data_IF_276247880646
#
_entry.id   IF_276247880646
#
_cell.length_a   1.000
_cell.length_b   1.000
_cell.length_c   1.000
_cell.angle_alpha   90.00
_cell.angle_beta   90.00
_cell.angle_gamma   90.00
#
_symmetry.space_group_name_H-M   'P 1'
#
loop_
_entity.id
_entity.type
_entity.pdbx_description
1 polymer ?
#
# COMPACT_ATOMS: atom_id res chain seq x y z
N UNK A 1 -3.06 -4.46 -6.23
CA UNK A 1 -1.98 -3.78 -5.20
C UNK A 1 -1.79 -4.38 -4.33
N UNK A 2 0.06 -4.87 -4.49
CA UNK A 2 0.40 -6.02 -4.20
C UNK A 2 1.26 -5.28 -3.06
N UNK A 3 0.86 -6.08 -2.05
CA UNK A 3 1.63 -6.03 -0.39
C UNK A 3 3.08 -7.18 -0.38
N UNK A 4 3.80 -6.23 0.15
CA UNK A 4 5.27 -6.83 0.73
C UNK A 4 5.50 -6.68 2.13
N UNK A 5 5.94 -7.86 3.03
CA UNK A 5 6.95 -7.63 4.15
C UNK A 5 8.64 -7.10 3.89
N UNK A 6 8.50 -5.80 4.02
CA UNK A 6 9.32 -4.76 3.67
C UNK A 6 10.67 -4.66 5.79
N UNK A 7 11.77 -4.94 5.25
CA UNK A 7 12.84 -4.90 6.43
C UNK A 7 14.15 -3.71 5.90
N UNK A 8 15.14 -3.25 7.22
CA UNK A 8 16.03 -2.55 7.29
C UNK A 8 17.21 -3.04 7.03
N UNK A 9 17.12 -4.63 6.66
CA UNK A 9 18.28 -5.25 6.44
C UNK A 9 18.04 -6.79 6.31
N UNK A 10 19.21 -7.76 6.47
CA UNK A 10 18.81 -9.25 6.27
C UNK A 10 18.33 -9.58 7.78
N UNK A 11 17.18 -10.18 7.45
CA UNK A 11 16.37 -10.74 8.69
C UNK A 11 15.66 -12.09 7.82
N UNK A 12 15.25 -12.91 8.86
CA UNK A 12 14.03 -13.94 8.27
C UNK A 12 12.60 -13.53 9.04
N UNK A 13 11.67 -14.18 8.26
CA UNK A 13 10.14 -14.42 8.50
C UNK A 13 10.61 -14.43 10.39
N UNK A 14 10.53 -15.21 10.59
CA UNK A 14 10.89 -16.17 12.04
C UNK A 14 11.23 -15.39 12.97
N UNK A 15 12.14 -14.56 12.94
CA UNK A 15 13.29 -13.18 13.62
C UNK A 15 11.98 -11.77 13.57
N UNK A 16 11.08 -11.82 13.29
CA UNK A 16 10.30 -10.97 12.99
C UNK A 16 9.29 -10.82 14.23
N UNK A 17 9.26 -9.77 15.01
CA UNK A 17 8.23 -9.74 16.34
C UNK A 17 6.95 -8.54 16.21
N UNK A 18 7.48 -7.95 15.42
CA UNK A 18 6.54 -6.65 15.02
C UNK A 18 5.96 -5.75 13.63
N UNK A 19 5.37 -6.02 13.27
CA UNK A 19 5.21 -5.58 12.09
C UNK A 19 3.84 -4.03 12.00
N UNK A 20 4.42 -3.49 11.55
CA UNK A 20 3.29 -2.02 11.09
C UNK A 20 3.21 -2.03 10.13
N UNK A 21 1.98 -1.01 9.62
CA UNK A 21 0.88 -0.48 8.64
C UNK A 21 -0.06 0.72 9.22
N UNK A 22 -1.00 0.88 8.03
CA UNK A 22 -2.44 1.65 8.21
C UNK A 22 -3.16 0.11 8.68
N UNK A 23 -4.16 -0.05 8.75
CA UNK A 23 -4.92 -0.96 9.05
C UNK A 23 -5.29 -1.32 8.19
N UNK A 24 -5.42 -0.84 7.00
CA UNK A 24 -5.84 -1.34 5.21
C UNK A 24 -4.98 -3.06 4.99
N UNK A 25 -3.70 -2.42 4.52
CA UNK A 25 -3.01 -3.69 4.22
C UNK A 25 -2.89 -4.99 5.37
N UNK A 26 -3.30 -4.51 6.76
CA UNK A 26 -3.65 -6.02 7.68
C UNK A 26 -4.92 -6.81 6.69
N UNK A 27 -5.95 -5.66 6.54
CA UNK A 27 -7.41 -6.56 6.55
C UNK A 27 -7.13 -7.07 4.87
N UNK A 28 -6.42 -6.13 3.80
CA UNK A 28 -5.88 -6.84 2.78
C UNK A 28 -5.09 -8.16 2.70
N UNK A 29 -4.16 -8.33 3.60
CA UNK A 29 -3.31 -9.40 4.02
C UNK A 29 -3.67 -10.29 5.43
N UNK A 30 -5.02 -10.48 5.70
CA UNK A 30 -5.02 -11.28 6.78
C UNK A 30 -4.73 -13.20 6.25
N UNK A 31 -5.19 -13.49 5.47
CA UNK A 31 -4.99 -14.94 5.00
C UNK A 31 -3.19 -15.28 5.13
N UNK A 32 -2.46 -14.17 4.90
CA UNK A 32 -1.10 -14.90 5.16
C UNK A 32 -0.25 -13.86 6.39
N UNK A 33 -1.14 -13.16 7.15
CA UNK A 33 -0.33 -12.62 8.71
C UNK A 33 -1.37 -14.08 9.39
N UNK A 34 -2.16 -15.05 9.25
CA UNK A 34 -2.05 -15.92 9.78
C UNK A 34 -1.31 -16.78 10.36
N UNK A 35 -0.42 -16.77 9.38
CA UNK A 35 0.41 -17.90 9.13
C UNK A 35 1.46 -17.56 10.61
N UNK A 36 1.66 -16.10 10.88
CA UNK A 36 2.36 -15.62 11.94
C UNK A 36 2.19 -15.12 12.86
N UNK A 37 1.04 -15.94 13.79
CA UNK A 37 0.32 -15.71 14.73
C UNK A 37 0.90 -14.72 16.27
N UNK A 38 2.56 -15.25 16.02
CA UNK A 38 3.32 -14.45 16.85
C UNK A 38 4.04 -13.38 16.33
N UNK A 39 3.32 -12.37 15.11
CA UNK A 39 3.60 -11.08 14.89
C UNK A 39 2.58 -10.26 15.30
N UNK A 40 2.96 -9.20 16.52
CA UNK A 40 2.14 -8.08 16.92
C UNK A 40 2.14 -7.28 15.69
N UNK A 41 1.07 -7.10 15.87
CA UNK A 41 0.61 -6.32 14.54
C UNK A 41 0.42 -4.39 14.88
N UNK A 42 1.17 -3.37 14.38
CA UNK A 42 1.10 -2.63 15.06
C UNK A 42 0.80 -1.18 14.07
N UNK A 43 -0.48 -0.46 14.58
CA UNK A 43 -0.96 0.89 13.64
C UNK A 43 -0.52 1.97 13.43
N UNK A 44 0.03 2.10 11.66
CA UNK A 44 0.73 3.48 11.85
C UNK A 44 -0.40 4.58 10.57
N UNK A 45 -0.69 5.72 10.93
CA UNK A 45 -1.22 6.39 9.99
C UNK A 45 -0.92 6.68 8.79
N UNK A 46 -0.15 5.82 8.18
CA UNK A 46 -0.29 5.21 6.78
C UNK A 46 1.08 4.38 6.57
N UNK A 47 0.94 3.79 5.59
CA UNK A 47 1.75 2.79 4.95
C UNK A 47 3.55 3.21 5.08
N UNK A 48 3.30 4.81 4.25
CA UNK A 48 5.05 5.39 4.30
C UNK A 48 5.21 5.79 5.64
N UNK A 49 4.24 6.29 7.14
CA UNK A 49 4.97 6.29 8.23
C UNK A 49 5.45 5.12 9.10
N UNK A 50 4.66 3.74 8.19
CA UNK A 50 5.35 2.61 8.71
C UNK A 50 6.60 2.19 7.75
N UNK A 51 7.31 2.48 6.88
CA UNK A 51 8.17 1.96 6.27
C UNK A 51 9.11 3.10 6.87
N UNK A 52 8.81 4.71 7.24
CA UNK A 52 9.89 5.16 8.05
C UNK A 52 10.12 4.63 9.58
N UNK A 53 9.38 4.52 10.31
CA UNK A 53 9.33 3.76 11.69
C UNK A 53 10.72 2.37 11.21
N UNK A 54 10.38 1.65 10.58
CA UNK A 54 10.72 0.52 10.36
C UNK A 54 12.35 1.17 9.72
N UNK A 55 12.42 1.75 9.22
CA UNK A 55 14.25 2.47 8.62
C UNK A 55 14.75 2.91 9.75
N UNK A 56 14.18 3.77 10.13
CA UNK A 56 14.32 4.18 11.81
C UNK A 56 14.58 3.68 12.64
N UNK A 57 14.09 2.47 13.30
CA UNK A 57 14.30 1.48 14.08
C UNK A 57 15.24 0.40 13.92
N UNK A 58 15.72 -0.16 12.17
CA UNK A 58 17.32 -0.75 11.86
C UNK A 58 17.01 -1.50 12.38
N UNK A 59 16.32 -2.58 13.11
CA UNK A 59 16.42 -4.13 13.86
C UNK A 59 15.59 -4.57 12.84
N UNK A 60 16.50 -6.36 13.11
CA UNK A 60 15.72 -7.22 12.09
C UNK A 60 14.52 -7.88 12.84
N UNK A 61 14.18 -7.59 13.92
CA UNK A 61 12.68 -7.71 14.41
C UNK A 61 11.72 -6.76 14.07
N UNK A 62 11.65 -5.96 13.11
CA UNK A 62 10.26 -5.30 12.79
C UNK A 62 10.40 -5.39 11.04
N UNK A 63 9.52 -5.15 10.86
CA UNK A 63 9.07 -4.80 9.46
C UNK A 63 7.73 -4.36 9.07
N UNK A 64 7.38 -3.82 7.79
CA UNK A 64 6.05 -2.64 7.92
C UNK A 64 5.92 -3.80 6.30
N UNK A 65 4.43 -3.67 6.40
CA UNK A 65 3.66 -4.68 5.28
C UNK A 65 2.99 -2.72 4.28
N UNK A 66 3.50 -3.17 3.10
CA UNK A 66 2.92 -2.36 2.17
C UNK A 66 3.79 -1.89 0.23
N UNK A 67 3.72 -1.48 -0.32
CA UNK A 67 4.10 -1.96 -1.64
C UNK A 67 6.12 -1.19 -1.53
N UNK A 68 6.44 -2.54 -2.25
CA UNK A 68 7.90 -2.64 -2.50
C UNK A 68 8.39 -1.45 -3.33
N UNK A 69 7.74 -0.65 -4.07
CA UNK A 69 8.21 0.63 -4.48
C UNK A 69 8.24 1.76 -3.47
N UNK A 70 7.27 1.37 -2.62
CA UNK A 70 7.17 2.71 -1.38
C UNK A 70 8.79 2.41 -0.35
N UNK A 71 8.69 0.90 -0.20
CA UNK A 71 10.09 0.18 0.63
C UNK A 71 11.31 1.21 -0.07
N UNK A 72 11.51 1.08 -1.03
CA UNK A 72 12.92 1.05 -1.53
C UNK A 72 13.09 3.02 -1.31
N UNK A 73 12.01 3.55 -1.97
CA UNK A 73 12.13 5.00 -1.18
C UNK A 73 12.98 5.40 0.28
N UNK A 74 12.51 4.59 1.18
CA UNK A 74 13.08 4.12 2.58
C UNK A 74 14.02 3.37 2.52
N UNK A 75 15.20 3.20 1.60
CA UNK A 75 15.59 1.75 2.05
C UNK A 75 15.58 0.70 2.35
N UNK A 76 14.42 0.32 2.88
CA UNK A 76 13.87 -0.94 2.95
C UNK A 76 14.24 -1.96 1.69
N UNK A 77 14.07 -3.17 1.67
CA UNK A 77 14.22 -4.45 1.24
C UNK A 77 12.80 -5.08 1.33
N UNK A 78 12.65 -6.08 -0.16
CA UNK A 78 11.75 -6.86 0.52
C UNK A 78 12.18 -8.56 0.92
N UNK A 79 11.26 -8.65 2.11
CA UNK A 79 11.80 -9.97 2.81
C UNK A 79 10.81 -10.95 1.85
N UNK A 80 9.23 -10.73 1.58
CA UNK A 80 8.26 -11.69 1.05
C UNK A 80 7.51 -10.51 0.27
N UNK A 81 7.13 -11.47 -0.76
CA UNK A 81 6.12 -10.73 -1.77
C UNK A 81 4.41 -11.35 -1.10
N UNK A 82 3.28 -10.82 -0.45
CA UNK A 82 1.88 -11.30 -0.54
C UNK A 82 0.79 -10.97 -1.22
N UNK A 83 0.53 -12.01 -1.84
CA UNK A 83 -0.71 -12.03 -2.25
C UNK A 83 -1.96 -10.97 -1.56
N UNK A 84 -2.78 -10.12 -1.74
CA UNK A 84 -3.38 -9.48 -1.18
C UNK A 84 -4.63 -10.85 -1.16
N UNK A 85 -5.72 -10.70 -0.56
CA UNK A 85 -6.66 -11.46 -0.01
C UNK A 85 -7.49 -11.57 -1.33
N UNK A 86 -7.97 -10.54 -2.11
CA UNK A 86 -8.61 -10.08 -3.29
C UNK A 86 -7.75 -9.84 -4.42
N UNK A 87 -7.87 -10.74 -5.45
CA UNK A 87 -6.86 -11.06 -6.42
C UNK A 87 -6.96 -9.26 -7.28
N UNK A 88 -8.50 -8.99 -7.28
CA UNK A 88 -8.44 -7.56 -8.26
C UNK A 88 -8.78 -6.20 -7.27
N UNK A 89 -7.30 -6.07 -6.83
CA UNK A 89 -7.10 -4.83 -6.01
C UNK A 89 -6.58 -3.96 -7.23
N UNK A 90 -7.55 -2.78 -7.37
CA UNK A 90 -6.84 -2.02 -8.87
C UNK A 90 -7.20 -0.57 -8.08
N UNK A 91 -6.45 0.35 -8.16
CA UNK A 91 -6.78 1.29 -7.94
C UNK A 91 -6.46 2.73 -9.37
N UNK A 92 -7.56 3.33 -9.68
CA UNK A 92 -7.61 4.33 -10.46
C UNK A 92 -7.59 5.37 -10.67
N UNK A 93 -6.90 6.07 -10.87
CA UNK A 93 -6.25 7.38 -10.64
C UNK A 93 -6.59 8.62 -11.82
N UNK A 94 -7.17 9.44 -11.34
CA UNK A 94 -7.39 10.74 -12.40
C UNK A 94 -6.41 12.34 -12.21
N UNK A 95 -5.87 12.33 -13.28
CA UNK A 95 -4.23 13.46 -13.32
C UNK A 95 -5.50 14.52 -13.86
N UNK A 96 -4.87 15.61 -13.15
CA UNK A 96 -5.66 16.75 -13.19
C UNK A 96 -5.18 18.00 -13.72
N UNK A 97 -5.70 18.87 -14.74
CA UNK A 97 -4.86 19.99 -14.83
C UNK A 97 -5.84 21.16 -14.85
N UNK A 98 -5.15 22.00 -14.44
CA UNK A 98 -5.89 23.51 -14.52
C UNK A 98 -6.26 24.10 -15.57
N UNK A 99 -5.63 24.16 -16.94
CA UNK A 99 -5.77 24.30 -18.20
C UNK A 99 -6.25 23.12 -19.23
N UNK A 100 -7.18 23.11 -19.93
CA UNK A 100 -7.12 21.88 -20.67
C UNK A 100 -6.28 21.73 -21.42
N UNK A 101 -5.96 20.09 -22.07
CA UNK A 101 -5.03 19.38 -22.63
C UNK A 101 -5.41 19.16 -24.10
N UNK A 102 -5.62 19.87 -25.32
CA UNK A 102 -5.56 19.20 -26.21
C UNK A 102 -5.49 17.64 -26.38
N UNK A 103 -6.13 16.68 -26.64
CA UNK A 103 -6.39 15.76 -26.26
C UNK A 103 -6.54 14.83 -28.08
N UNK A 104 -5.76 14.44 -29.19
CA UNK A 104 -6.38 13.99 -30.12
C UNK A 104 -7.40 13.28 -30.74
N UNK A 105 -8.97 13.77 -31.59
CA UNK A 105 -10.06 12.96 -31.78
C UNK A 105 -9.84 11.31 -32.09
N UNK A 106 -8.25 11.00 -32.24
CA UNK A 106 -8.10 9.53 -33.01
C UNK A 106 -7.61 8.93 -31.98
N UNK A 107 -7.52 9.14 -30.40
CA UNK A 107 -7.17 8.84 -29.20
C UNK A 107 -8.76 7.89 -28.11
N UNK A 108 -8.61 6.75 -28.29
CA UNK A 108 -9.71 6.45 -27.38
C UNK A 108 -9.88 7.25 -25.83
N UNK A 109 -10.96 8.02 -25.68
CA UNK A 109 -11.30 9.10 -24.71
C UNK A 109 -12.24 8.82 -23.94
N UNK A 110 -12.11 8.93 -22.83
CA UNK A 110 -13.70 9.05 -21.96
C UNK A 110 -13.63 10.06 -20.76
N UNK A 111 -15.19 10.54 -21.13
CA UNK A 111 -15.69 12.00 -20.70
C UNK A 111 -16.16 11.50 -19.54
N UNK A 112 -15.84 12.48 -18.33
CA UNK A 112 -16.58 12.38 -16.79
C UNK A 112 -17.08 13.94 -16.48
N UNK A 113 -18.55 13.72 -16.36
CA UNK A 113 -19.66 14.66 -16.19
C UNK A 113 -19.98 14.48 -15.08
N UNK A 114 -19.97 15.87 -13.97
CA UNK A 114 -20.50 16.22 -12.94
C UNK A 114 -22.11 16.84 -13.11
N UNK A 115 -23.31 16.12 -12.86
CA UNK A 115 -24.31 16.29 -13.13
C UNK A 115 -25.44 17.18 -11.92
N UNK A 116 -26.43 18.04 -11.75
CA UNK A 116 -27.14 18.09 -10.44
C UNK A 116 -28.48 18.88 -11.29
N UNK A 117 -29.31 18.18 -10.60
CA UNK A 117 -31.25 18.17 -10.57
C UNK A 117 -31.56 18.70 -9.51
N UNK A 118 -32.72 19.65 -9.57
CA UNK A 118 -33.83 20.12 -9.30
C UNK A 118 -34.12 18.98 -8.58
N UNK A 119 -34.56 18.43 -7.23
CA UNK A 119 -35.94 17.71 -6.79
C UNK A 119 -37.27 18.79 -6.72
N UNK A 120 -38.03 18.89 -7.61
CA UNK A 120 -39.04 19.14 -7.15
C UNK A 120 -40.14 18.18 -6.67
N UNK A 121 -40.43 18.83 -5.50
CA UNK A 121 -41.55 17.50 -4.95
C UNK A 121 -43.49 17.83 -5.61
#
# INVERSE_FOLDING_TARGET
>A
IDHCVLVSGTTDLETIETVYSHPQPFQQCSKFLNRYPHWKIEYTESTSAAMEKVAQANSPRVAALGSEAGGVLYGLQVLEHIEANQSQNITRFVVLARKAINVSDQVPAKTTLLMATGQQA
#
